data_IF_828865061448
#
_entry.id   IF_828865061448
#
_cell.length_a   1.000
_cell.length_b   1.000
_cell.length_c   1.000
_cell.angle_alpha   90.00
_cell.angle_beta   90.00
_cell.angle_gamma   90.00
#
_symmetry.space_group_name_H-M   'P 1'
#
loop_
_entity.id
_entity.type
_entity.pdbx_description
1 polymer ?
#
# COMPACT_ATOMS: atom_id res chain seq x y z
N UNK A 1 -11.83 13.70 6.71
CA UNK A 1 -11.53 12.41 7.88
C UNK A 1 -12.51 10.87 8.20
N UNK A 2 -11.85 10.27 6.99
CA UNK A 2 -12.23 9.07 7.11
C UNK A 2 -11.95 7.53 6.93
N UNK A 3 -10.33 7.96 6.61
CA UNK A 3 -9.51 6.70 6.01
C UNK A 3 -8.85 6.74 7.52
N UNK A 4 -8.91 4.99 7.93
CA UNK A 4 -7.95 4.55 8.97
C UNK A 4 -7.62 3.25 9.14
N UNK A 5 -6.65 2.37 8.86
CA UNK A 5 -6.22 1.53 8.97
C UNK A 5 -6.74 0.01 9.58
N UNK A 6 -6.86 -0.44 8.68
CA UNK A 6 -7.93 -2.10 9.24
C UNK A 6 -7.59 -2.47 10.78
N UNK A 7 -6.53 -2.10 11.20
CA UNK A 7 -5.69 -2.95 12.68
C UNK A 7 -5.74 -1.18 13.43
N UNK A 8 -6.68 -0.42 13.20
CA UNK A 8 -7.26 0.69 14.07
C UNK A 8 -5.67 1.03 14.21
N UNK A 9 -4.80 1.42 13.97
CA UNK A 9 -3.37 1.87 14.23
C UNK A 9 -3.55 2.85 13.62
N UNK A 10 -2.33 4.08 14.14
CA UNK A 10 -2.03 5.47 13.54
C UNK A 10 -0.97 5.33 12.54
N UNK A 11 -1.19 5.77 11.36
CA UNK A 11 -0.45 6.33 10.17
C UNK A 11 0.76 6.50 10.44
N UNK A 12 1.95 5.45 10.11
CA UNK A 12 3.21 6.27 10.27
C UNK A 12 3.48 7.59 10.18
N UNK A 13 4.27 8.53 11.29
CA UNK A 13 4.45 9.95 10.77
C UNK A 13 5.35 10.55 9.97
N UNK A 14 6.39 9.73 9.23
CA UNK A 14 7.58 10.02 8.53
C UNK A 14 6.77 9.94 7.35
N UNK A 15 5.31 9.40 7.30
CA UNK A 15 4.75 9.38 5.47
C UNK A 15 4.06 10.63 5.17
N UNK A 16 4.40 11.63 4.09
CA UNK A 16 4.04 12.46 3.70
C UNK A 16 2.84 12.52 2.73
N UNK A 17 2.85 11.92 1.99
CA UNK A 17 2.00 11.16 0.70
C UNK A 17 1.67 9.83 0.81
N UNK A 18 0.43 9.32 0.46
CA UNK A 18 0.06 8.38 -0.01
C UNK A 18 -1.29 8.36 -1.23
N UNK A 19 -1.01 7.16 -1.84
CA UNK A 19 -2.20 6.97 -2.92
C UNK A 19 -3.62 6.05 -2.08
N UNK A 20 -4.27 6.14 -2.50
CA UNK A 20 -5.38 5.09 -2.49
C UNK A 20 -5.08 4.24 -3.97
N UNK A 21 -4.88 2.85 -3.29
CA UNK A 21 -5.37 2.01 -4.59
C UNK A 21 -6.51 1.01 -4.56
N UNK A 22 -7.05 0.86 -5.57
CA UNK A 22 -8.63 -0.09 -5.47
C UNK A 22 -7.90 -1.21 -6.81
N UNK A 23 -7.60 -2.32 -6.23
CA UNK A 23 -6.69 -3.23 -7.59
C UNK A 23 -7.77 -3.87 -8.28
N UNK A 24 -8.83 -3.99 -7.48
CA UNK A 24 -9.97 -5.16 -7.82
C UNK A 24 -11.46 -4.26 -8.39
N UNK A 25 -11.36 -2.68 -7.82
CA UNK A 25 -12.35 -1.95 -8.25
C UNK A 25 -13.50 -1.80 -6.94
N UNK A 26 -14.20 -1.02 -6.71
CA UNK A 26 -14.82 -0.62 -5.24
C UNK A 26 -15.10 -1.59 -4.30
N UNK A 27 -15.62 -2.45 -4.78
CA UNK A 27 -15.91 -3.74 -4.03
C UNK A 27 -14.42 -4.64 -3.30
N UNK A 28 -13.21 -4.79 -3.59
CA UNK A 28 -12.38 -5.07 -3.22
C UNK A 28 -11.34 -4.05 -2.12
N UNK A 29 -10.35 -4.72 -1.70
CA UNK A 29 -9.74 -4.29 -0.94
C UNK A 29 -9.08 -2.99 -1.02
N UNK A 30 -9.15 -1.80 -0.29
CA UNK A 30 -8.26 -0.76 -0.52
C UNK A 30 -7.05 -1.00 -0.01
N UNK A 31 -5.60 -0.43 -0.87
CA UNK A 31 -4.61 -0.29 0.05
C UNK A 31 -4.54 1.29 -0.24
N UNK A 32 -3.46 1.95 1.18
CA UNK A 32 -2.70 2.92 0.60
C UNK A 32 -1.46 2.37 0.51
N UNK A 33 -0.71 3.23 -0.70
CA UNK A 33 0.42 2.91 -1.12
C UNK A 33 1.34 4.14 -1.19
N UNK A 34 2.52 4.37 -0.78
CA UNK A 34 3.83 5.01 -0.92
C UNK A 34 4.61 5.60 -1.93
N UNK A 35 5.62 5.82 -2.09
CA UNK A 35 6.15 6.56 -2.88
C UNK A 35 7.38 4.91 -3.95
N UNK A 36 6.99 4.21 -2.73
CA UNK A 36 8.37 3.07 -2.89
C UNK A 36 7.23 2.20 -4.35
N UNK A 37 5.86 2.22 -4.47
CA UNK A 37 4.73 1.20 -4.68
C UNK A 37 4.78 1.74 -6.03
N UNK A 38 5.05 3.32 -6.66
CA UNK A 38 5.64 3.64 -8.06
C UNK A 38 6.76 2.98 -8.35
N UNK A 39 7.79 2.59 -7.55
CA UNK A 39 9.18 1.95 -8.25
C UNK A 39 8.71 0.45 -8.59
N UNK A 40 7.99 0.11 -7.86
CA UNK A 40 8.15 -1.54 -8.26
C UNK A 40 6.81 -1.59 -9.27
N UNK A 41 5.74 -0.66 -9.61
CA UNK A 41 5.42 -0.55 -10.91
C UNK A 41 6.12 -0.23 -12.03
N UNK A 42 6.91 0.29 -12.13
CA UNK A 42 8.09 0.49 -12.92
C UNK A 42 9.24 -0.50 -13.59
N UNK A 43 9.31 -1.92 -12.37
CA UNK A 43 9.84 -2.96 -12.78
C UNK A 43 8.71 -4.11 -13.02
N UNK A 44 7.16 -3.80 -12.78
CA UNK A 44 6.01 -4.72 -13.33
C UNK A 44 5.00 -4.28 -13.16
N UNK A 45 4.58 -3.42 -14.39
CA UNK A 45 3.29 -2.94 -14.38
C UNK A 45 2.01 -3.78 -13.48
N UNK A 46 1.97 -4.57 -12.76
CA UNK A 46 1.18 -5.48 -12.17
C UNK A 46 0.98 -4.98 -10.16
N UNK A 47 -0.42 -4.40 -10.26
CA UNK A 47 -0.70 -3.69 -8.68
C UNK A 47 -0.58 -5.15 -7.67
N UNK A 48 -1.18 -6.38 -8.21
CA UNK A 48 -0.86 -7.39 -7.37
C UNK A 48 0.45 -7.88 -7.06
N UNK A 49 1.40 -7.64 -8.32
CA UNK A 49 2.70 -7.75 -7.62
C UNK A 49 3.45 -6.77 -6.79
N UNK A 50 3.03 -5.83 -6.73
CA UNK A 50 3.53 -4.41 -5.83
C UNK A 50 2.89 -5.05 -4.47
N UNK A 51 1.65 -5.26 -4.12
CA UNK A 51 1.10 -5.64 -3.06
C UNK A 51 1.46 -6.46 -2.27
N UNK A 52 1.55 -7.71 -3.21
CA UNK A 52 2.19 -9.00 -2.63
C UNK A 52 3.94 -8.73 -1.86
N UNK A 53 4.66 -7.98 -2.99
CA UNK A 53 5.91 -7.87 -2.35
C UNK A 53 6.10 -6.67 -1.38
N UNK A 54 4.74 -5.75 -1.41
CA UNK A 54 5.33 -4.62 -0.10
C UNK A 54 4.50 -5.98 1.18
N UNK A 55 3.61 -6.29 1.04
CA UNK A 55 2.88 -6.97 2.01
C UNK A 55 4.13 -8.10 2.05
N UNK A 56 4.84 -8.18 1.71
CA UNK A 56 5.65 -9.74 1.98
C UNK A 56 7.10 -8.65 2.93
N UNK A 57 6.86 -7.83 2.13
CA UNK A 57 8.80 -7.04 2.91
C UNK A 57 8.48 -6.56 4.62
N UNK A 58 6.97 -6.16 4.64
CA UNK A 58 6.13 -5.85 6.07
C UNK A 58 6.21 -7.07 6.82
N UNK A 59 5.96 -8.29 6.60
CA UNK A 59 5.90 -9.59 7.41
C UNK A 59 7.33 -10.17 7.86
N UNK A 60 8.42 -9.33 6.39
CA UNK A 60 9.90 -9.64 7.11
C UNK A 60 10.04 -8.78 8.12
N UNK A 61 9.67 -7.80 8.53
CA UNK A 61 10.17 -6.66 9.44
C UNK A 61 10.80 -5.37 8.49
N UNK A 62 10.47 -5.10 7.34
CA UNK A 62 10.38 -4.18 6.82
C UNK A 62 9.70 -3.47 7.35
N UNK A 63 10.28 -1.99 7.31
CA UNK A 63 9.82 -0.66 8.08
C UNK A 63 7.97 -0.25 7.25
#
# INVERSE_FOLDING_TARGET
>A
MGIRRLDGQAFPADITSATLVLPGGATSYAFLVYANYQVLLKWNRSNYFALTVGQFADKLGGP
#
